data_IF_607280661471
#
_entry.id   IF_607280661471
#
_cell.length_a   1.000
_cell.length_b   1.000
_cell.length_c   1.000
_cell.angle_alpha   90.00
_cell.angle_beta   90.00
_cell.angle_gamma   90.00
#
_symmetry.space_group_name_H-M   'P 1'
#
loop_
_entity.id
_entity.type
_entity.pdbx_description
1 polymer ?
#
# COMPACT_ATOMS: atom_id res chain seq x y z
N UNK A 1 -6.31 -5.03 -9.08
CA UNK A 1 -7.68 -4.76 -9.79
C UNK A 1 -7.50 -4.28 -10.41
N UNK A 2 -7.45 -4.01 -12.04
CA UNK A 2 -7.97 -2.98 -12.91
C UNK A 2 -9.68 -3.37 -13.79
N UNK A 3 -9.92 -1.78 -14.16
CA UNK A 3 -11.28 -2.13 -14.96
C UNK A 3 -10.70 -3.10 -15.93
N UNK A 4 -9.84 -3.37 -16.86
CA UNK A 4 -9.29 -4.05 -17.94
C UNK A 4 -9.08 -5.56 -17.58
N UNK A 5 -9.76 -5.88 -16.09
CA UNK A 5 -9.95 -7.30 -15.90
C UNK A 5 -11.30 -7.72 -15.57
N UNK A 6 -12.14 -6.72 -16.12
CA UNK A 6 -13.77 -7.42 -16.02
C UNK A 6 -14.16 -7.65 -17.61
N UNK A 7 -14.88 -8.32 -17.73
CA UNK A 7 -15.73 -8.98 -18.88
C UNK A 7 -16.60 -7.90 -19.61
N UNK A 8 -17.29 -8.33 -20.61
CA UNK A 8 -18.21 -7.36 -21.80
C UNK A 8 -18.80 -6.96 -20.54
N UNK A 9 -19.56 -7.88 -19.41
CA UNK A 9 -20.32 -7.48 -18.54
C UNK A 9 -20.05 -6.63 -17.42
N UNK A 10 -18.99 -6.69 -17.48
CA UNK A 10 -18.48 -5.31 -16.35
C UNK A 10 -18.16 -5.91 -15.22
N UNK A 11 -18.49 -6.89 -14.94
CA UNK A 11 -17.94 -8.01 -13.66
C UNK A 11 -16.50 -8.57 -13.61
N UNK A 12 -15.81 -8.97 -12.83
CA UNK A 12 -14.59 -9.73 -12.29
C UNK A 12 -15.10 -11.53 -13.31
N UNK A 13 -14.29 -12.05 -13.41
CA UNK A 13 -14.73 -13.72 -13.67
C UNK A 13 -14.48 -14.20 -12.93
N UNK A 14 -15.00 -15.66 -12.59
CA UNK A 14 -15.27 -16.24 -11.29
C UNK A 14 -13.87 -16.83 -10.89
N UNK A 15 -12.90 -16.74 -11.80
CA UNK A 15 -11.34 -17.26 -11.20
C UNK A 15 -11.28 -16.13 -9.87
N UNK A 16 -11.78 -14.90 -9.85
CA UNK A 16 -11.39 -13.64 -9.20
C UNK A 16 -12.19 -13.90 -7.49
N UNK A 17 -13.04 -15.04 -7.14
CA UNK A 17 -14.41 -14.98 -6.56
C UNK A 17 -14.83 -13.86 -5.97
N UNK A 18 -15.34 -13.78 -4.94
CA UNK A 18 -16.05 -12.64 -4.53
C UNK A 18 -15.49 -11.67 -4.22
N UNK A 19 -15.92 -10.19 -4.87
CA UNK A 19 -15.33 -8.60 -5.08
C UNK A 19 -15.99 -8.16 -3.92
N UNK A 20 -15.96 -7.15 -3.45
CA UNK A 20 -16.23 -6.09 -2.09
C UNK A 20 -15.60 -5.03 -2.65
N UNK A 21 -16.40 -3.88 -2.95
CA UNK A 21 -15.48 -2.79 -3.13
C UNK A 21 -15.75 -2.17 -1.46
N UNK A 22 -14.69 -1.96 -0.71
CA UNK A 22 -14.31 -1.20 0.50
C UNK A 22 -13.96 -0.16 0.34
N UNK A 23 -14.41 1.10 1.17
CA UNK A 23 -13.82 2.40 1.19
C UNK A 23 -12.85 2.61 2.77
N UNK A 24 -12.09 2.91 3.20
CA UNK A 24 -11.24 2.57 4.27
C UNK A 24 -10.39 3.71 4.73
N UNK A 25 -10.33 4.32 5.57
CA UNK A 25 -9.45 5.13 6.32
C UNK A 25 -7.74 4.59 6.67
N UNK A 26 -6.97 4.90 6.07
CA UNK A 26 -5.71 3.94 6.13
C UNK A 26 -4.19 4.80 5.89
N UNK A 27 -3.36 4.43 6.98
CA UNK A 27 -2.23 5.05 6.90
C UNK A 27 -1.49 4.91 5.64
N UNK A 28 -0.43 5.53 4.89
CA UNK A 28 0.19 5.76 3.93
C UNK A 28 1.41 5.95 4.25
N UNK A 29 2.53 4.94 3.58
CA UNK A 29 3.68 5.75 3.50
C UNK A 29 4.27 6.27 2.08
N UNK A 30 4.78 7.42 2.42
CA UNK A 30 4.61 8.30 1.52
C UNK A 30 6.29 7.55 0.16
N UNK A 31 5.72 6.77 0.03
CA UNK A 31 6.45 5.92 -1.25
C UNK A 31 6.83 6.58 -2.60
N UNK A 32 5.95 7.13 -3.00
CA UNK A 32 6.03 8.14 -3.92
C UNK A 32 7.64 9.22 -3.83
N UNK A 33 7.94 9.52 -2.71
CA UNK A 33 8.92 10.41 -2.35
C UNK A 33 10.21 9.82 -2.90
N UNK A 34 10.43 8.75 -2.28
CA UNK A 34 11.81 7.95 -2.73
C UNK A 34 11.61 6.80 -3.86
N UNK A 35 11.25 7.69 -5.22
CA UNK A 35 11.02 7.08 -6.02
C UNK A 35 12.65 7.21 -6.48
N UNK A 36 13.16 8.60 -7.15
CA UNK A 36 14.31 9.08 -7.64
C UNK A 36 15.34 8.44 -6.63
N UNK A 37 15.44 7.91 -5.43
CA UNK A 37 16.35 7.81 -4.80
C UNK A 37 16.74 6.34 -5.12
N UNK A 38 15.13 5.44 -4.99
CA UNK A 38 15.49 3.98 -5.52
C UNK A 38 16.25 4.00 -6.82
N UNK A 39 16.05 4.77 -7.55
CA UNK A 39 16.56 4.71 -9.05
C UNK A 39 17.82 5.03 -8.91
N UNK A 40 18.72 5.60 -8.37
CA UNK A 40 19.99 6.41 -8.21
C UNK A 40 20.52 4.65 -7.19
N UNK A 41 20.03 4.32 -6.31
CA UNK A 41 20.19 3.57 -5.58
C UNK A 41 20.49 2.48 -6.27
N UNK A 42 19.42 1.76 -7.42
CA UNK A 42 19.61 0.47 -8.54
C UNK A 42 20.60 0.70 -9.48
N UNK A 43 20.96 1.96 -9.64
CA UNK A 43 21.56 2.68 -11.26
C UNK A 43 23.24 2.13 -10.44
N UNK A 44 23.45 2.49 -9.38
CA UNK A 44 24.98 2.61 -8.53
C UNK A 44 25.33 1.07 -7.79
N UNK A 45 24.44 0.56 -7.80
CA UNK A 45 24.67 -1.30 -7.25
C UNK A 45 24.17 -2.07 -8.18
N UNK A 46 24.84 -2.94 -9.34
CA UNK A 46 24.33 -3.76 -9.83
C UNK A 46 24.52 -5.47 -9.24
N UNK A 47 25.01 -5.53 -7.99
CA UNK A 47 25.02 -6.39 -7.07
C UNK A 47 24.20 -6.36 -5.96
N UNK A 48 23.23 -5.49 -6.27
CA UNK A 48 22.12 -5.33 -4.93
C UNK A 48 20.72 -6.59 -4.96
N UNK A 49 21.06 -6.99 -6.44
CA UNK A 49 19.90 -7.33 -6.64
C UNK A 49 19.96 -9.02 -7.26
N UNK A 50 19.68 -9.85 -7.14
CA UNK A 50 20.40 -11.08 -7.99
C UNK A 50 19.00 -12.19 -8.31
N UNK A 51 18.94 -13.06 -9.26
CA UNK A 51 19.64 -12.79 -10.76
C UNK A 51 19.51 -11.25 -11.12
N UNK A 52 20.53 -10.69 -12.42
CA UNK A 52 20.38 -9.30 -12.80
C UNK A 52 19.35 -9.11 -13.24
N UNK A 53 18.67 -9.51 -14.17
CA UNK A 53 17.10 -9.46 -14.99
C UNK A 53 16.47 -9.08 -13.78
N UNK A 54 16.14 -9.64 -13.09
CA UNK A 54 15.74 -9.27 -11.45
C UNK A 54 15.37 -7.65 -10.75
N UNK A 55 16.97 -7.49 -11.54
CA UNK A 55 17.04 -5.83 -11.18
C UNK A 55 16.41 -4.83 -12.52
N UNK A 56 16.42 -5.42 -13.22
CA UNK A 56 15.76 -4.56 -14.44
C UNK A 56 14.07 -4.70 -13.97
N UNK A 57 13.76 -5.68 -13.84
CA UNK A 57 12.31 -5.71 -13.53
C UNK A 57 12.30 -4.72 -12.93
N UNK A 58 12.55 -4.57 -11.53
CA UNK A 58 12.15 -3.94 -10.38
C UNK A 58 12.59 -2.56 -10.51
N UNK A 59 13.65 -1.99 -11.72
CA UNK A 59 13.86 -0.78 -12.05
C UNK A 59 12.73 -0.35 -12.69
N UNK A 60 12.24 -1.04 -13.74
CA UNK A 60 11.11 -0.84 -14.36
C UNK A 60 9.75 -0.96 -13.80
N UNK A 61 9.51 -1.55 -12.42
CA UNK A 61 8.46 -1.10 -11.57
C UNK A 61 8.24 0.00 -10.60
N UNK A 62 9.36 0.17 -10.24
CA UNK A 62 10.22 1.41 -9.39
C UNK A 62 9.46 3.14 -10.83
N UNK A 63 10.07 2.80 -11.95
CA UNK A 63 10.04 3.80 -13.24
C UNK A 63 8.28 3.91 -12.97
N UNK A 64 7.20 2.44 -13.05
CA UNK A 64 6.07 2.83 -13.50
C UNK A 64 5.55 3.16 -11.81
N UNK A 65 5.97 3.33 -10.78
CA UNK A 65 5.45 3.58 -9.19
C UNK A 65 4.87 4.95 -9.64
N UNK A 66 3.63 4.66 -9.19
CA UNK A 66 2.82 6.04 -8.80
C UNK A 66 1.82 5.72 -7.69
N UNK A 67 1.62 6.95 -6.80
CA UNK A 67 1.22 6.58 -5.88
C UNK A 67 1.72 6.25 -4.53
N UNK A 68 1.34 6.36 -3.26
CA UNK A 68 1.74 5.56 -2.06
C UNK A 68 1.50 4.66 -1.60
N UNK A 69 2.61 3.79 -0.85
CA UNK A 69 2.21 2.18 -0.29
C UNK A 69 0.89 2.87 1.05
N UNK A 70 -0.26 1.56 0.45
CA UNK A 70 -1.08 1.39 1.80
C UNK A 70 -0.19 0.74 3.04
N UNK A 71 -0.07 1.34 4.10
CA UNK A 71 1.03 0.44 5.51
C UNK A 71 -0.38 -0.04 6.45
N UNK A 72 -1.52 0.17 6.57
CA UNK A 72 -2.39 -0.37 7.77
C UNK A 72 -3.75 -0.25 6.95
N UNK A 73 -4.24 -1.27 7.87
CA UNK A 73 -6.05 -1.53 7.84
C UNK A 73 -6.79 -1.25 9.22
N UNK A 74 -7.93 -0.95 8.71
CA UNK A 74 -8.77 -0.74 10.47
C UNK A 74 -8.68 -2.39 11.13
N UNK A 75 -8.79 -2.35 12.09
CA UNK A 75 -9.03 -3.09 13.20
C UNK A 75 -10.06 -4.39 12.89
N UNK A 76 -11.41 -3.74 12.52
CA UNK A 76 -12.70 -4.16 12.26
C UNK A 76 -12.59 -5.20 10.84
N UNK A 77 -11.24 -4.43 10.25
CA UNK A 77 -11.59 -5.66 8.79
C UNK A 77 -10.59 -6.98 9.17
N UNK A 78 -9.32 -6.53 9.80
CA UNK A 78 -8.25 -7.34 10.01
C UNK A 78 -7.94 -7.13 12.02
N UNK A 79 -8.04 -8.34 12.37
CA UNK A 79 -7.75 -8.55 13.40
C UNK A 79 -6.91 -9.16 14.17
N UNK A 80 -6.00 -9.70 13.13
CA UNK A 80 -4.65 -9.80 13.19
C UNK A 80 -3.59 -9.16 13.11
N UNK A 81 -2.65 -8.92 13.10
CA UNK A 81 -1.69 -8.12 13.05
C UNK A 81 -0.68 -6.85 13.84
N UNK A 82 -0.26 -5.91 13.68
CA UNK A 82 0.82 -5.70 14.83
C UNK A 82 0.17 -4.05 14.75
N UNK A 83 -0.59 -3.71 16.31
CA UNK A 83 -1.44 -2.66 16.63
C UNK A 83 -0.31 -1.26 16.09
N UNK A 84 -0.61 -0.45 15.69
CA UNK A 84 -0.26 1.09 15.07
C UNK A 84 0.16 1.78 16.30
N UNK A 85 0.96 2.11 16.78
CA UNK A 85 1.07 2.94 18.29
C UNK A 85 0.75 4.36 18.03
N UNK A 86 0.61 5.21 16.30
CA UNK A 86 0.02 6.42 15.82
C UNK A 86 -1.49 6.21 16.65
N UNK A 87 -2.19 4.92 16.24
CA UNK A 87 -3.79 4.93 16.65
C UNK A 87 -4.29 5.59 18.29
N UNK A 88 -3.18 4.58 19.17
CA UNK A 88 -3.17 5.15 20.55
C UNK A 88 -3.55 6.53 21.27
N UNK A 89 -2.32 7.02 20.78
CA UNK A 89 -1.90 8.54 20.87
C UNK A 89 -3.56 9.61 20.03
N UNK A 90 -4.20 8.78 19.21
CA UNK A 90 -5.49 9.65 18.37
C UNK A 90 -6.41 9.29 19.61
N UNK A 91 -6.40 7.86 19.99
CA UNK A 91 -8.13 7.41 20.59
C UNK A 91 -7.81 8.20 22.24
N UNK A 92 -6.60 8.62 22.52
CA UNK A 92 -6.34 9.13 23.77
C UNK A 92 -6.68 10.27 23.31
N UNK A 93 -6.32 11.03 22.84
CA UNK A 93 -6.30 12.77 22.21
C UNK A 93 -8.09 12.68 21.92
N UNK A 94 -8.76 11.50 21.65
CA UNK A 94 -10.18 12.02 21.30
C UNK A 94 -11.36 11.61 22.49
N UNK A 95 -10.57 10.73 23.23
CA UNK A 95 -11.33 10.81 25.04
C UNK A 95 -11.10 12.19 25.50
N UNK A 96 -9.50 13.03 25.71
CA UNK A 96 -9.17 13.56 26.70
C UNK A 96 -10.03 15.33 26.07
N UNK A 97 -10.69 15.01 24.64
CA UNK A 97 -11.45 16.38 24.15
C UNK A 97 -12.84 15.89 24.64
N UNK A 98 -13.57 14.66 24.92
CA UNK A 98 -14.57 14.76 25.11
C UNK A 98 -14.84 14.62 26.81
N UNK A 99 -13.79 14.31 27.23
CA UNK A 99 -13.98 14.76 28.95
C UNK A 99 -13.82 16.15 29.31
N UNK A 100 -13.72 17.43 28.48
CA UNK A 100 -13.28 18.32 28.48
C UNK A 100 -14.45 19.44 28.17
N UNK A 101 -15.42 18.76 27.46
CA UNK A 101 -16.51 19.19 27.51
C UNK A 101 -17.94 18.81 28.33
#
# INVERSE_FOLDING_TARGET
>A
MTDKERGADGQFGPEWGEIEFREEENYYFRLSQYKDWLLAYLSKRADAIIPDFRQIELRNAVDRLSGDLCISRPKSRLDWGIELRLVRRANELHQLRRLRS
#
